data_IF_019637822576
#
_entry.id   IF_019637822576
#
_cell.length_a   1.000
_cell.length_b   1.000
_cell.length_c   1.000
_cell.angle_alpha   90.00
_cell.angle_beta   90.00
_cell.angle_gamma   90.00
#
_symmetry.space_group_name_H-M   'P 1'
#
loop_
_entity.id
_entity.type
_entity.pdbx_description
1 polymer ?
#
# COMPACT_ATOMS: atom_id res chain seq x y z
N UNK A 1 -15.62 -5.56 -2.19
CA UNK A 1 -14.55 -5.44 -1.18
C UNK A 1 -13.30 -5.08 -1.68
N UNK A 2 -12.69 -4.92 -0.47
CA UNK A 2 -11.59 -3.65 0.16
C UNK A 2 -10.22 -4.08 -0.13
N UNK A 3 -9.50 -3.76 -1.24
CA UNK A 3 -8.11 -4.39 -1.36
C UNK A 3 -7.43 -3.53 -0.55
N UNK A 4 -6.00 -4.05 0.43
CA UNK A 4 -4.89 -3.16 1.02
C UNK A 4 -3.43 -3.78 -0.10
N UNK A 5 -2.71 -2.61 -0.83
CA UNK A 5 -1.37 -2.96 -1.02
C UNK A 5 -0.21 -1.75 -0.15
N UNK A 6 0.62 -2.43 -0.39
CA UNK A 6 2.16 -1.51 0.07
C UNK A 6 2.27 -0.49 -1.01
N UNK A 7 2.95 0.38 0.04
CA UNK A 7 3.53 1.81 -0.59
C UNK A 7 4.86 1.40 -1.16
N UNK A 8 5.48 2.07 -1.87
CA UNK A 8 6.24 2.01 -2.70
C UNK A 8 7.63 2.79 -1.75
N UNK A 9 9.07 2.63 -2.28
CA UNK A 9 10.41 3.67 -1.49
C UNK A 9 10.68 4.72 -2.35
N UNK A 10 10.13 4.24 -3.84
CA UNK A 10 10.37 5.17 -4.76
C UNK A 10 9.14 6.33 -5.07
N UNK A 11 9.18 7.66 -5.30
CA UNK A 11 7.66 8.42 -5.29
C UNK A 11 8.18 9.29 -6.55
N UNK A 12 7.43 9.26 -7.36
CA UNK A 12 7.09 10.79 -8.62
C UNK A 12 6.42 11.85 -7.96
N UNK A 13 7.07 12.66 -8.39
CA UNK A 13 6.66 13.92 -8.11
C UNK A 13 6.45 15.02 -9.38
N UNK A 14 7.51 14.80 -10.12
CA UNK A 14 7.50 15.26 -11.72
C UNK A 14 6.45 14.79 -12.88
N UNK A 15 6.04 13.56 -13.04
CA UNK A 15 5.08 13.24 -13.84
C UNK A 15 3.64 13.42 -13.77
N UNK A 16 3.14 14.67 -15.21
CA UNK A 16 1.82 15.34 -14.92
C UNK A 16 0.82 14.32 -14.04
N UNK A 17 0.00 15.09 -13.60
CA UNK A 17 -1.29 14.39 -13.00
C UNK A 17 -2.53 14.27 -13.95
N UNK A 18 -2.90 12.98 -14.18
CA UNK A 18 -4.82 13.16 -15.11
C UNK A 18 -5.64 14.12 -14.45
N UNK A 19 -5.41 13.95 -13.06
CA UNK A 19 -7.03 14.86 -12.46
C UNK A 19 -6.05 15.80 -11.58
N UNK A 20 -7.04 16.50 -11.38
CA UNK A 20 -7.11 17.44 -10.13
C UNK A 20 -7.92 17.49 -9.09
N UNK A 21 -8.62 15.93 -9.13
CA UNK A 21 -9.40 15.75 -7.77
C UNK A 21 -8.78 15.36 -6.59
N UNK A 22 -8.78 15.45 -5.63
CA UNK A 22 -8.16 15.23 -4.35
C UNK A 22 -8.98 15.02 -3.37
N UNK A 23 -8.26 14.17 -1.92
CA UNK A 23 -8.59 13.79 -0.78
C UNK A 23 -7.53 14.23 0.31
N UNK A 24 -7.89 14.79 1.23
CA UNK A 24 -7.29 14.51 2.51
C UNK A 24 -7.14 13.40 3.16
N UNK A 25 -5.58 12.96 3.37
CA UNK A 25 -5.33 12.04 4.48
C UNK A 25 -6.13 11.80 5.90
N UNK A 26 -6.68 11.08 6.58
CA UNK A 26 -7.96 10.61 7.77
C UNK A 26 -6.91 10.69 9.01
N UNK A 27 -5.23 10.49 8.66
CA UNK A 27 -4.90 10.11 10.24
C UNK A 27 -3.61 11.12 10.26
N UNK A 28 -3.77 12.25 9.63
CA UNK A 28 -3.04 13.04 9.75
C UNK A 28 -2.57 13.85 11.21
N UNK A 29 -2.99 13.69 12.03
CA UNK A 29 -3.19 13.65 13.69
C UNK A 29 -1.59 13.12 14.06
N UNK A 30 -2.01 11.79 13.88
CA UNK A 30 -0.87 10.64 14.17
C UNK A 30 0.52 10.78 13.12
N UNK A 31 0.08 11.51 11.67
CA UNK A 31 1.29 11.60 10.78
C UNK A 31 2.10 12.88 11.55
N UNK A 32 0.69 13.83 12.31
CA UNK A 32 1.37 14.62 13.41
C UNK A 32 2.63 14.37 14.07
N UNK A 33 2.23 13.14 15.25
CA UNK A 33 2.98 12.89 15.99
C UNK A 33 4.23 12.18 15.94
N UNK A 34 4.48 11.56 14.98
CA UNK A 34 4.95 10.53 13.86
C UNK A 34 6.40 11.71 13.19
N UNK A 35 6.12 12.47 12.54
CA UNK A 35 7.21 13.59 12.06
C UNK A 35 7.07 14.71 13.57
N UNK A 36 6.58 14.57 14.32
CA UNK A 36 7.27 15.40 15.66
C UNK A 36 8.68 14.55 16.23
N UNK A 37 8.40 13.44 16.16
CA UNK A 37 9.96 12.30 16.25
C UNK A 37 10.68 12.57 15.17
N UNK A 38 10.50 12.29 13.90
CA UNK A 38 11.17 12.09 13.10
C UNK A 38 12.08 13.80 13.16
N UNK A 39 11.86 14.74 13.07
CA UNK A 39 12.18 15.72 13.41
C UNK A 39 13.26 16.24 14.09
N UNK A 40 13.47 15.48 15.32
CA UNK A 40 14.46 15.35 16.41
C UNK A 40 15.81 13.94 15.70
N UNK A 41 15.51 13.39 15.01
CA UNK A 41 16.66 12.77 14.48
C UNK A 41 17.55 13.52 13.38
N UNK A 42 19.07 13.61 13.82
CA UNK A 42 19.88 13.60 12.73
C UNK A 42 20.23 12.81 11.46
N UNK A 43 20.58 13.48 10.63
CA UNK A 43 20.89 12.14 9.72
C UNK A 43 22.03 11.15 10.06
N UNK A 44 22.52 10.98 10.51
CA UNK A 44 22.99 9.68 11.04
C UNK A 44 22.26 9.02 11.72
N UNK A 45 21.16 9.26 12.78
CA UNK A 45 20.81 8.53 13.56
C UNK A 45 19.68 7.92 12.13
N UNK A 46 18.85 8.58 11.42
CA UNK A 46 17.81 8.25 10.42
C UNK A 46 18.68 7.32 9.40
N UNK A 47 20.05 7.61 8.98
CA UNK A 47 20.50 6.59 8.43
C UNK A 47 20.75 5.19 8.90
N UNK A 48 21.10 4.74 10.04
CA UNK A 48 20.96 3.66 11.27
C UNK A 48 19.99 3.20 11.18
N UNK A 49 18.48 4.05 11.43
CA UNK A 49 17.05 3.33 11.62
C UNK A 49 16.83 3.04 10.14
N UNK A 50 16.77 3.54 9.57
CA UNK A 50 16.30 3.32 8.08
C UNK A 50 17.04 2.19 7.46
N UNK A 51 18.25 2.16 7.73
CA UNK A 51 19.62 1.46 6.66
C UNK A 51 19.77 1.85 5.67
N UNK A 52 19.73 3.58 4.98
CA UNK A 52 19.82 4.13 3.90
C UNK A 52 21.43 4.90 4.33
N UNK A 53 21.30 5.46 3.08
CA UNK A 53 22.66 6.06 2.53
C UNK A 53 22.66 7.35 3.46
N UNK A 54 23.66 7.94 3.46
CA UNK A 54 23.74 9.57 4.17
C UNK A 54 23.12 10.76 3.06
N UNK A 55 23.28 10.36 2.08
CA UNK A 55 22.16 11.33 1.35
C UNK A 55 20.52 11.14 1.28
N UNK A 56 20.24 9.56 1.53
CA UNK A 56 18.84 9.28 1.79
C UNK A 56 18.49 9.58 2.81
N UNK A 57 19.35 9.76 3.72
CA UNK A 57 18.90 10.10 5.28
C UNK A 57 18.47 11.75 5.32
N UNK A 58 19.78 12.28 4.68
CA UNK A 58 19.67 13.78 4.83
C UNK A 58 18.67 14.23 3.77
N UNK A 59 18.04 14.01 2.68
CA UNK A 59 16.70 14.20 2.33
C UNK A 59 15.34 14.19 3.24
N UNK A 60 15.45 13.18 3.65
CA UNK A 60 14.26 12.42 4.36
C UNK A 60 14.38 13.32 5.94
N UNK A 61 15.77 14.00 5.92
CA UNK A 61 15.30 15.12 7.69
C UNK A 61 15.03 16.27 6.95
N UNK A 62 14.96 16.66 5.59
CA UNK A 62 14.33 18.05 4.76
C UNK A 62 13.06 17.71 5.01
N UNK A 63 12.46 16.64 4.47
CA UNK A 63 11.18 16.17 3.94
C UNK A 63 10.28 15.98 5.82
N UNK A 64 11.01 15.44 6.50
CA UNK A 64 10.43 15.52 7.58
C UNK A 64 10.20 17.04 8.68
N UNK A 65 11.43 17.67 7.96
CA UNK A 65 11.20 19.08 8.47
C UNK A 65 10.15 20.05 7.55
N UNK A 66 10.12 20.27 6.75
CA UNK A 66 9.01 20.59 5.55
C UNK A 66 7.97 20.53 5.58
N UNK A 67 7.81 19.16 6.38
CA UNK A 67 6.08 18.56 6.49
C UNK A 67 5.27 19.43 7.38
N UNK A 68 3.78 19.71 6.94
CA UNK A 68 3.16 20.52 7.56
C UNK A 68 2.21 19.90 7.26
N UNK A 69 0.56 19.30 8.32
CA UNK A 69 -0.59 19.21 7.99
C UNK A 69 -1.69 19.84 7.20
N UNK A 70 -1.35 21.19 6.28
CA UNK A 70 -1.72 21.25 5.12
C UNK A 70 -1.71 21.05 3.82
N UNK A 71 -2.37 20.21 3.03
CA UNK A 71 -1.82 19.70 1.87
C UNK A 71 -2.58 20.20 0.71
N UNK A 72 -2.15 20.64 -0.55
CA UNK A 72 -2.54 21.30 -1.22
C UNK A 72 -1.24 20.53 -2.87
N UNK A 73 -1.66 20.87 -4.22
CA UNK A 73 -0.92 20.73 -5.12
C UNK A 73 0.42 21.40 -5.21
N UNK A 74 0.81 21.90 -4.64
CA UNK A 74 2.10 23.24 -4.01
C UNK A 74 2.84 22.18 -3.30
N UNK A 75 2.96 21.19 -2.51
CA UNK A 75 3.56 20.46 -1.57
C UNK A 75 3.25 18.92 -1.50
N UNK A 76 2.08 18.38 -2.02
CA UNK A 76 1.29 16.89 -2.10
C UNK A 76 1.07 16.67 -3.10
N UNK A 77 1.26 15.44 -3.32
CA UNK A 77 0.49 14.82 -4.88
C UNK A 77 -0.38 13.60 -4.13
N UNK A 78 -1.45 13.11 -4.93
CA UNK A 78 -2.26 11.95 -4.84
C UNK A 78 -1.62 10.41 -4.48
N UNK A 79 -1.57 9.84 -3.46
CA UNK A 79 -1.09 8.79 -3.19
C UNK A 79 -0.98 7.56 -4.37
N UNK A 80 -1.82 7.41 -5.23
CA UNK A 80 -1.58 6.84 -5.92
C UNK A 80 -1.09 6.87 -7.48
N UNK A 81 -0.99 7.90 -7.42
CA UNK A 81 0.42 9.04 -8.55
C UNK A 81 1.66 8.49 -8.14
N UNK A 82 1.78 9.22 -6.22
CA UNK A 82 3.06 9.64 -5.76
C UNK A 82 3.73 8.51 -5.55
N UNK A 83 3.23 7.25 -5.50
CA UNK A 83 4.03 6.03 -5.39
C UNK A 83 4.81 5.34 -6.64
N UNK A 84 5.87 4.82 -6.64
CA UNK A 84 6.55 4.69 -7.54
C UNK A 84 7.17 3.76 -7.63
N UNK A 85 6.90 1.97 -8.38
CA UNK A 85 7.65 0.66 -8.28
C UNK A 85 6.33 0.03 -8.30
N UNK A 86 7.18 -1.41 -8.53
CA UNK A 86 6.55 -2.24 -8.58
C UNK A 86 5.49 -3.30 -8.73
N UNK A 87 4.70 -2.82 -8.12
CA UNK A 87 3.10 -2.56 -7.62
C UNK A 87 2.52 -1.45 -7.91
N UNK A 88 2.85 -0.95 -8.17
CA UNK A 88 2.79 0.84 -9.09
C UNK A 88 3.02 0.65 -10.46
N UNK A 89 3.67 -0.17 -10.61
CA UNK A 89 4.22 -0.23 -12.67
C UNK A 89 3.05 -1.53 -13.00
N UNK A 90 2.92 -2.68 -12.15
CA UNK A 90 1.41 -3.21 -12.31
C UNK A 90 -0.11 -2.51 -12.37
N UNK A 91 -0.27 -2.06 -11.46
CA UNK A 91 -1.68 -0.62 -11.20
C UNK A 91 -1.68 -0.25 -12.11
N UNK A 92 -0.79 0.61 -12.52
CA UNK A 92 -0.40 1.59 -13.50
C UNK A 92 -1.50 2.80 -14.07
N UNK A 93 -1.37 3.39 -12.36
CA UNK A 93 -2.67 3.92 -12.27
C UNK A 93 -3.32 5.39 -13.67
N UNK A 94 -1.64 5.81 -13.91
CA UNK A 94 -1.77 6.99 -15.32
C UNK A 94 -2.60 6.60 -16.28
N UNK A 95 -3.58 4.92 -16.66
CA UNK A 95 -3.50 4.94 -17.46
C UNK A 95 -5.40 4.22 -17.59
N UNK A 96 -5.43 4.07 -15.94
CA UNK A 96 -7.21 3.96 -15.66
C UNK A 96 -8.00 4.84 -16.00
N UNK A 97 -9.23 4.89 -16.04
CA UNK A 97 -10.32 5.70 -16.57
C UNK A 97 -11.18 6.37 -15.02
N UNK A 98 -11.25 7.43 -15.45
CA UNK A 98 -11.92 8.13 -14.43
C UNK A 98 -12.60 7.33 -13.46
N UNK A 99 -13.76 6.70 -14.14
CA UNK A 99 -14.82 5.68 -13.62
C UNK A 99 -13.86 4.64 -12.84
N UNK A 100 -12.58 3.90 -12.87
CA UNK A 100 -11.97 3.22 -12.40
C UNK A 100 -11.29 3.77 -11.32
N UNK A 101 -10.58 4.97 -11.48
CA UNK A 101 -10.35 6.23 -10.53
C UNK A 101 -11.33 6.06 -8.75
N UNK A 102 -12.37 6.56 -9.51
CA UNK A 102 -13.90 6.13 -8.27
C UNK A 102 -14.02 5.27 -8.08
N UNK A 103 -14.12 3.80 -8.73
CA UNK A 103 -13.82 2.64 -7.91
C UNK A 103 -12.65 2.55 -6.72
N UNK A 104 -11.41 2.82 -7.56
CA UNK A 104 -10.15 2.67 -6.73
C UNK A 104 -10.24 3.45 -5.84
N UNK A 105 -10.86 4.42 -5.40
CA UNK A 105 -11.02 5.42 -4.05
C UNK A 105 -12.11 4.81 -3.10
N UNK A 106 -12.58 4.12 -3.45
CA UNK A 106 -13.43 3.95 -2.61
C UNK A 106 -12.90 2.12 -1.71
N UNK A 107 -12.51 1.54 -3.00
CA UNK A 107 -12.05 0.32 -3.04
C UNK A 107 -10.86 -0.43 -2.78
N UNK A 108 -9.91 0.60 -2.74
CA UNK A 108 -8.51 0.02 -2.77
C UNK A 108 -7.99 1.33 -1.72
N UNK A 109 -6.69 0.43 -0.71
CA UNK A 109 -6.18 1.28 0.24
C UNK A 109 -5.11 1.39 0.37
N UNK A 110 -3.98 2.11 0.56
CA UNK A 110 -2.23 2.09 0.53
C UNK A 110 -2.23 1.85 2.39
N UNK A 111 -1.37 0.57 2.57
CA UNK A 111 -0.63 0.80 3.64
C UNK A 111 0.93 1.94 3.71
N UNK A 112 0.72 2.40 4.92
CA UNK A 112 1.88 3.67 4.97
C UNK A 112 2.72 3.75 6.95
N UNK A 113 3.78 3.66 6.48
CA UNK A 113 4.33 3.82 7.92
C UNK A 113 4.03 5.37 8.56
N UNK A 114 4.12 6.29 7.41
CA UNK A 114 4.14 7.57 7.90
C UNK A 114 1.95 7.71 8.46
N UNK A 115 1.49 7.27 6.95
CA UNK A 115 0.09 7.83 6.98
C UNK A 115 -0.66 6.69 7.21
N UNK A 116 -0.27 6.14 7.91
CA UNK A 116 -1.41 4.84 8.30
C UNK A 116 -2.19 4.28 6.97
N UNK A 117 -2.95 4.73 6.87
CA UNK A 117 -3.92 3.78 5.88
C UNK A 117 -4.27 5.09 4.77
N UNK A 118 -4.09 5.31 3.26
CA UNK A 118 -4.23 6.19 2.32
C UNK A 118 -5.41 5.66 0.99
N UNK A 119 -6.10 6.39 0.84
CA UNK A 119 -7.08 5.79 -0.40
C UNK A 119 -6.33 6.41 -0.87
N UNK A 120 -6.58 6.14 -2.53
CA UNK A 120 -6.05 6.55 -3.67
C UNK A 120 -5.97 7.98 -4.28
N UNK A 121 -6.50 8.81 -4.01
CA UNK A 121 -6.38 10.57 -4.24
C UNK A 121 -6.18 11.28 -2.77
N UNK A 122 -5.85 10.46 -1.84
CA UNK A 122 -5.56 10.97 -0.87
C UNK A 122 -3.77 11.82 -1.05
N UNK A 123 -3.79 13.33 -0.75
CA UNK A 123 -2.63 13.63 -0.88
C UNK A 123 -1.45 13.65 -0.14
N UNK A 124 -0.39 13.44 -0.26
CA UNK A 124 0.77 13.00 0.83
C UNK A 124 1.96 13.65 0.66
N UNK A 125 2.83 14.17 1.52
CA UNK A 125 4.24 14.57 0.97
C UNK A 125 4.86 13.74 0.62
N UNK A 126 6.28 13.96 0.51
CA UNK A 126 7.16 13.25 0.14
C UNK A 126 8.06 12.69 1.10
N UNK A 127 8.11 11.32 1.82
CA UNK A 127 8.66 10.62 3.03
C UNK A 127 9.46 9.04 2.58
N UNK A 128 9.69 8.99 3.73
CA UNK A 128 10.14 7.70 3.57
C UNK A 128 10.54 7.24 5.28
N UNK A 129 9.49 6.30 5.54
CA UNK A 129 9.44 5.85 6.76
C UNK A 129 8.71 4.20 6.31
N UNK A 130 9.59 3.08 6.41
CA UNK A 130 8.88 1.79 6.09
C UNK A 130 8.06 1.23 7.69
N UNK A 131 6.81 0.68 7.54
CA UNK A 131 6.17 -0.18 8.70
C UNK A 131 7.29 -1.16 9.64
N UNK A 132 7.89 -1.22 9.06
CA UNK A 132 9.23 -2.25 9.99
C UNK A 132 10.07 -1.90 10.81
N UNK A 133 10.26 -0.17 10.23
CA UNK A 133 11.06 0.74 11.41
C UNK A 133 10.85 0.97 12.76
N UNK A 134 11.53 0.57 13.58
CA UNK A 134 12.11 0.37 15.00
C UNK A 134 12.18 1.90 15.48
N UNK A 135 11.27 2.72 15.04
CA UNK A 135 11.27 4.55 15.50
C UNK A 135 10.63 4.26 16.79
N UNK A 136 11.24 4.61 17.99
CA UNK A 136 10.73 4.86 19.35
C UNK A 136 9.76 6.26 19.07
N UNK A 137 8.72 5.87 19.54
CA UNK A 137 7.54 7.39 19.99
C UNK A 137 6.72 7.39 21.17
N UNK A 138 5.80 8.15 21.22
CA UNK A 138 5.16 8.13 22.27
C UNK A 138 4.08 6.98 22.75
N UNK A 139 4.26 5.61 21.95
CA UNK A 139 2.84 4.76 22.29
C UNK A 139 3.96 3.66 22.12
N UNK A 140 5.17 3.42 21.96
CA UNK A 140 6.10 2.27 21.98
C UNK A 140 7.43 2.40 21.50
N UNK A 141 7.94 1.03 20.82
CA UNK A 141 9.19 1.31 20.54
C UNK A 141 9.60 1.15 18.91
N UNK A 142 8.55 1.10 18.20
CA UNK A 142 8.62 0.56 16.29
C UNK A 142 6.79 1.32 16.03
N UNK A 143 6.74 1.16 14.71
CA UNK A 143 5.05 1.52 14.31
C UNK A 143 4.47 0.67 14.45
N UNK A 144 4.65 -0.65 14.63
CA UNK A 144 3.46 -1.39 14.78
C UNK A 144 2.93 -0.95 16.21
N UNK A 145 3.53 -1.31 17.20
CA UNK A 145 3.04 -0.26 18.54
C UNK A 145 2.56 1.02 18.59
N UNK A 146 3.02 1.89 17.27
CA UNK A 146 2.32 3.15 17.56
C UNK A 146 1.12 3.07 16.57
N UNK A 147 1.15 2.37 15.84
CA UNK A 147 -0.46 2.26 14.60
C UNK A 147 -1.54 1.39 15.54
N UNK A 148 -0.93 0.46 16.46
CA UNK A 148 -2.15 -0.36 17.39
C UNK A 148 -2.97 -0.80 16.60
N UNK A 149 -4.58 -0.84 16.55
CA UNK A 149 -5.48 -1.06 16.43
C UNK A 149 -5.87 0.21 15.36
N UNK A 150 -5.45 1.49 15.25
CA UNK A 150 -6.09 2.55 14.47
C UNK A 150 -6.04 2.26 12.73
N UNK A 151 -5.56 1.58 12.46
CA UNK A 151 -5.39 0.60 11.17
C UNK A 151 -6.56 0.03 10.93
N UNK A 152 -6.10 -0.87 11.63
CA UNK A 152 -7.53 -1.59 11.78
C UNK A 152 -9.04 -1.69 11.84
N UNK A 153 -9.48 -0.80 12.67
CA UNK A 153 -10.38 -0.01 13.03
C UNK A 153 -10.93 0.96 11.15
N UNK A 154 -10.00 1.67 11.17
CA UNK A 154 -10.20 1.98 9.94
C UNK A 154 -10.53 1.82 8.72
N UNK A 155 -9.97 0.63 8.53
CA UNK A 155 -10.32 -0.55 7.53
C UNK A 155 -11.91 -0.97 7.57
N UNK A 156 -12.02 -1.06 9.29
CA UNK A 156 -13.47 -1.88 9.60
C UNK A 156 -14.56 -0.40 9.30
N UNK A 157 -14.15 0.61 8.94
CA UNK A 157 -15.05 1.62 8.50
C UNK A 157 -14.93 1.75 7.07
N UNK A 158 -13.72 1.84 6.49
CA UNK A 158 -14.03 1.69 4.93
C UNK A 158 -14.94 0.15 4.65
N UNK A 159 -15.12 -0.83 5.25
CA UNK A 159 -15.31 -2.20 4.77
C UNK A 159 -16.90 -1.59 4.99
N UNK A 160 -17.62 -1.12 6.21
CA UNK A 160 -18.76 -0.79 6.36
C UNK A 160 -19.87 0.32 5.47
N UNK A 161 -18.58 0.95 5.43
CA UNK A 161 -19.11 2.33 4.47
C UNK A 161 -19.65 2.14 2.89
N UNK A 162 -18.46 0.97 2.19
CA UNK A 162 -18.92 -0.04 0.97
C UNK A 162 -19.60 -0.81 1.17
N UNK A 163 -20.16 -1.58 2.17
CA UNK A 163 -21.04 -2.21 2.61
C UNK A 163 -20.36 -3.67 1.99
N UNK A 164 -19.20 -3.83 2.35
CA UNK A 164 -18.00 -5.02 1.95
C UNK A 164 -18.08 -6.03 2.98
N UNK A 165 -18.33 -7.36 3.15
CA UNK A 165 -17.16 -8.63 3.57
C UNK A 165 -16.37 -9.10 3.44
N UNK A 166 -15.86 -8.41 2.39
CA UNK A 166 -14.49 -8.76 2.11
C UNK A 166 -13.38 -7.99 1.93
N UNK A 167 -11.96 -8.71 2.31
CA UNK A 167 -11.02 -7.76 2.78
C UNK A 167 -10.18 -8.88 2.21
N UNK A 168 -9.77 -8.07 0.96
CA UNK A 168 -8.42 -8.43 -0.24
C UNK A 168 -6.38 -8.51 0.21
N UNK A 169 -5.59 -8.97 0.54
CA UNK A 169 -4.32 -8.47 1.35
C UNK A 169 -3.47 -8.85 -0.16
N UNK A 170 -3.44 -8.21 -0.84
CA UNK A 170 -2.05 -7.55 -1.82
C UNK A 170 -0.97 -7.10 -0.52
N UNK A 171 -1.04 -6.53 -0.19
CA UNK A 171 0.18 -5.89 0.95
C UNK A 171 1.43 -6.80 1.34
N UNK A 172 2.74 -6.60 1.29
CA UNK A 172 3.41 -7.57 1.76
C UNK A 172 3.51 -7.79 3.39
N UNK A 173 3.87 -8.75 3.89
CA UNK A 173 3.66 -9.28 5.10
C UNK A 173 4.17 -8.23 6.07
N UNK A 174 5.16 -7.17 5.55
CA UNK A 174 5.78 -6.05 6.86
C UNK A 174 4.31 -5.35 7.06
N UNK A 175 4.25 -5.00 5.78
CA UNK A 175 3.19 -3.82 6.09
C UNK A 175 1.90 -4.48 6.60
N UNK A 176 1.59 -5.77 6.18
CA UNK A 176 -0.14 -5.96 6.38
C UNK A 176 0.12 -6.57 8.07
N UNK A 177 1.23 -7.13 8.51
CA UNK A 177 1.15 -7.06 10.08
C UNK A 177 0.66 -5.31 10.88
N UNK A 178 1.12 -4.26 10.33
CA UNK A 178 0.26 -3.56 11.06
C UNK A 178 -1.41 -3.77 11.81
N UNK A 179 -2.30 -4.75 10.68
CA UNK A 179 -3.40 -5.26 10.78
C UNK A 179 -3.77 -6.30 11.48
N UNK A 180 -4.65 -6.29 12.10
CA UNK A 180 -4.70 -6.95 13.09
C UNK A 180 -5.82 -7.60 13.01
N UNK A 181 -5.50 -8.96 12.41
CA UNK A 181 -6.78 -9.59 11.53
C UNK A 181 -8.11 -10.43 12.16
N UNK A 182 -7.59 -10.74 13.33
CA UNK A 182 -8.23 -11.07 14.55
C UNK A 182 -9.89 -10.10 14.57
N UNK A 183 -9.83 -8.62 14.65
CA UNK A 183 -10.40 -7.70 14.68
C UNK A 183 -10.90 -6.97 13.26
N UNK A 184 -10.70 -8.01 12.06
CA UNK A 184 -11.39 -7.48 10.78
C UNK A 184 -12.97 -8.24 10.54
N UNK A 185 -13.65 -7.04 10.57
CA UNK A 185 -14.98 -7.86 10.41
C UNK A 185 -15.61 -8.27 9.00
N UNK A 186 -15.18 -8.89 8.41
CA UNK A 186 -14.80 -8.96 6.85
C UNK A 186 -14.04 -10.70 6.77
N UNK A 187 -14.86 -11.38 5.89
CA UNK A 187 -13.73 -12.30 5.19
C UNK A 187 -12.37 -11.89 4.70
N UNK A 188 -11.10 -12.20 4.94
CA UNK A 188 -9.94 -12.02 4.43
C UNK A 188 -9.29 -13.58 3.23
N UNK A 189 -8.66 -12.58 2.08
CA UNK A 189 -8.16 -13.47 1.01
C UNK A 189 -7.41 -12.73 0.55
N UNK A 190 -5.45 -13.54 0.61
CA UNK A 190 -4.82 -13.46 0.14
C UNK A 190 -4.29 -13.77 -1.10
N UNK A 191 -4.50 -13.09 -2.35
CA UNK A 191 -3.57 -13.93 -3.55
C UNK A 191 -2.01 -13.98 -3.29
N UNK A 192 -1.68 -15.02 -3.98
CA UNK A 192 -0.06 -15.57 -3.84
C UNK A 192 0.13 -15.34 -5.24
N UNK A 193 1.20 -15.16 -5.35
CA UNK A 193 1.87 -15.43 -6.82
C UNK A 193 3.21 -16.44 -6.67
N UNK A 194 3.06 -17.18 -7.73
CA UNK A 194 4.15 -17.91 -7.76
C UNK A 194 4.65 -17.88 -9.60
N UNK A 195 6.20 -18.08 -9.66
CA UNK A 195 6.87 -17.85 -11.00
C UNK A 195 7.50 -19.12 -11.00
N UNK A 196 7.26 -19.94 -12.08
CA UNK A 196 8.03 -21.04 -12.55
C UNK A 196 9.94 -20.75 -12.50
N UNK A 197 10.56 -21.42 -12.59
CA UNK A 197 12.27 -21.08 -12.87
C UNK A 197 12.89 -22.20 -12.28
N UNK A 198 13.58 -22.91 -13.12
CA UNK A 198 14.07 -24.04 -13.12
C UNK A 198 12.93 -25.29 -12.80
N UNK A 199 12.14 -24.96 -13.61
CA UNK A 199 10.88 -26.43 -13.44
C UNK A 199 10.47 -26.11 -11.75
N UNK A 200 10.38 -25.33 -10.83
CA UNK A 200 9.86 -25.12 -9.76
C UNK A 200 8.81 -23.70 -9.71
N UNK A 201 8.01 -24.15 -9.12
CA UNK A 201 6.92 -22.70 -8.83
C UNK A 201 7.64 -22.04 -7.56
N UNK A 202 7.64 -20.91 -7.30
CA UNK A 202 8.10 -19.83 -6.30
C UNK A 202 7.60 -18.40 -5.90
N UNK A 203 7.72 -17.97 -4.95
CA UNK A 203 7.58 -16.41 -5.00
C UNK A 203 9.05 -15.64 -5.51
N UNK A 204 8.70 -15.37 -6.69
CA UNK A 204 9.85 -13.96 -6.81
C UNK A 204 9.04 -12.91 -6.17
N UNK A 205 9.99 -12.13 -5.84
CA UNK A 205 9.72 -10.83 -4.92
C UNK A 205 9.49 -9.85 -6.06
N UNK A 206 10.37 -9.36 -7.11
CA UNK A 206 10.07 -8.43 -7.92
C UNK A 206 8.47 -9.03 -8.68
N UNK A 207 8.79 -9.86 -9.49
CA UNK A 207 7.35 -10.73 -10.02
C UNK A 207 6.13 -10.56 -9.25
N UNK A 208 6.33 -11.10 -7.87
CA UNK A 208 5.24 -11.00 -7.02
C UNK A 208 4.46 -9.73 -6.85
N UNK A 209 4.99 -8.60 -6.73
CA UNK A 209 4.97 -6.99 -6.56
C UNK A 209 4.38 -6.37 -7.61
N UNK A 210 4.68 -6.81 -8.29
CA UNK A 210 4.26 -6.29 -9.78
C UNK A 210 2.86 -7.06 -9.98
N UNK A 211 2.94 -8.50 -10.09
CA UNK A 211 1.23 -9.14 -9.80
C UNK A 211 0.64 -9.00 -9.15
N UNK A 212 0.38 -8.32 -7.67
CA UNK A 212 -0.26 -7.99 -6.72
C UNK A 212 -0.76 -6.20 -7.26
N UNK A 213 0.12 -5.57 -8.17
CA UNK A 213 -0.65 -4.38 -8.51
C UNK A 213 -1.02 -4.77 -9.86
N UNK A 214 -1.15 -5.50 -10.55
CA UNK A 214 -1.81 -6.10 -11.88
C UNK A 214 -3.02 -6.91 -11.78
N UNK A 215 -3.03 -7.28 -9.87
CA UNK A 215 -4.23 -7.85 -9.51
C UNK A 215 -5.10 -6.88 -9.01
N UNK A 216 -4.61 -5.75 -8.11
CA UNK A 216 -5.40 -4.70 -7.61
C UNK A 216 -6.06 -3.86 -9.20
N UNK A 217 -4.99 -3.37 -10.58
CA UNK A 217 -5.70 -3.11 -11.73
C UNK A 217 -7.50 -3.74 -12.34
N UNK A 218 -6.88 -5.59 -11.90
CA UNK A 218 -8.10 -6.02 -12.86
C UNK A 218 -9.37 -6.07 -11.85
N UNK A 219 -8.78 -5.96 -10.41
CA UNK A 219 -10.24 -5.79 -9.68
C UNK A 219 -10.84 -4.44 -9.95
N UNK A 220 -9.86 -3.76 -9.58
CA UNK A 220 -10.60 -1.99 -10.26
C UNK A 220 -11.47 -1.96 -11.54
N UNK A 221 -10.95 -2.68 -12.83
CA UNK A 221 -11.25 -2.59 -13.84
C UNK A 221 -12.14 -3.62 -14.30
N UNK A 222 -12.43 -4.03 -13.87
CA UNK A 222 -13.59 -5.29 -13.52
C UNK A 222 -15.06 -4.96 -12.38
N UNK A 223 -14.65 -4.04 -11.28
CA UNK A 223 -15.57 -3.59 -10.31
C UNK A 223 -15.56 -4.74 -9.63
N UNK A 224 -14.69 -5.63 -9.46
CA UNK A 224 -14.92 -7.08 -8.43
C UNK A 224 -15.66 -6.82 -7.12
N UNK A 225 -16.49 -7.85 -6.62
CA UNK A 225 -16.89 -7.70 -5.86
C UNK A 225 -17.18 -9.23 -5.01
N UNK A 226 -16.64 -10.24 -5.33
CA UNK A 226 -16.93 -11.52 -4.62
C UNK A 226 -15.42 -12.25 -4.92
N UNK A 227 -15.04 -12.67 -3.89
CA UNK A 227 -13.79 -13.81 -3.92
C UNK A 227 -13.72 -14.87 -5.11
N UNK A 228 -14.64 -15.07 -5.68
CA UNK A 228 -14.85 -16.28 -6.86
C UNK A 228 -14.39 -15.52 -7.90
N UNK A 229 -14.97 -13.91 -8.45
CA UNK A 229 -14.26 -13.28 -9.16
C UNK A 229 -13.02 -12.89 -9.58
N UNK A 230 -12.50 -13.15 -8.11
CA UNK A 230 -10.75 -12.93 -8.38
C UNK A 230 -9.95 -14.12 -9.07
N UNK A 231 -10.80 -15.45 -9.22
CA UNK A 231 -10.12 -16.79 -9.87
C UNK A 231 -10.10 -16.38 -11.55
N UNK A 232 -10.62 -15.34 -11.91
CA UNK A 232 -10.36 -15.15 -13.08
C UNK A 232 -9.56 -14.19 -13.75
N UNK A 233 -9.09 -13.87 -13.10
CA UNK A 233 -7.38 -13.37 -12.90
C UNK A 233 -6.09 -13.96 -13.56
N UNK A 234 -6.23 -13.51 -15.16
CA UNK A 234 -4.97 -14.19 -16.08
C UNK A 234 -3.75 -13.22 -16.57
N UNK A 235 -3.89 -12.13 -16.38
CA UNK A 235 -3.02 -11.27 -16.39
C UNK A 235 -1.68 -11.73 -16.85
N UNK A 236 -0.86 -10.98 -17.85
CA UNK A 236 0.44 -11.42 -17.66
C UNK A 236 1.02 -12.73 -17.43
N UNK A 237 0.29 -13.63 -17.73
CA UNK A 237 0.14 -15.05 -18.37
C UNK A 237 0.42 -15.71 -16.82
N UNK A 238 -0.44 -15.01 -15.43
CA UNK A 238 -1.09 -15.73 -14.56
C UNK A 238 -2.10 -16.44 -14.78
N UNK A 239 -2.48 -17.70 -13.97
CA UNK A 239 -3.79 -18.29 -13.83
C UNK A 239 -3.78 -18.78 -12.43
N UNK A 240 -5.19 -18.73 -12.13
CA UNK A 240 -5.54 -19.57 -10.98
C UNK A 240 -5.28 -21.27 -11.23
N UNK A 241 -4.74 -21.02 -9.57
CA UNK A 241 -4.41 -23.20 -9.26
C UNK A 241 -5.14 -23.28 -8.22
N UNK A 242 -6.40 -23.98 -8.98
CA UNK A 242 -7.49 -24.64 -7.25
C UNK A 242 -6.60 -25.54 -6.48
N UNK A 243 -6.06 -26.55 -7.05
CA UNK A 243 -5.35 -27.08 -6.29
C UNK A 243 -4.31 -27.01 -5.14
N UNK A 244 -3.83 -26.19 -5.09
CA UNK A 244 -3.21 -25.29 -4.24
C UNK A 244 -3.17 -24.20 -3.43
N UNK A 245 -4.89 -23.92 -4.12
CA UNK A 245 -5.68 -22.77 -3.16
C UNK A 245 -6.20 -22.67 -2.20
N UNK A 246 -6.77 -22.09 -1.05
CA UNK A 246 -7.83 -22.32 0.24
C UNK A 246 -8.79 -21.32 -0.06
N UNK A 247 -9.57 -21.45 0.81
CA UNK A 247 -10.19 -20.66 0.96
C UNK A 247 -9.89 -19.10 1.05
N UNK A 248 -8.91 -18.96 1.74
CA UNK A 248 -7.87 -18.05 2.45
C UNK A 248 -6.60 -17.38 1.37
N UNK A 249 -5.98 -18.37 1.18
CA UNK A 249 -5.20 -18.27 0.43
C UNK A 249 -5.35 -18.74 -1.58
N UNK A 250 -5.54 -17.37 -2.02
CA UNK A 250 -5.74 -17.85 -3.94
C UNK A 250 -4.73 -17.90 -4.12
N UNK A 251 -4.35 -19.18 -4.68
CA UNK A 251 -2.45 -19.30 -5.84
C UNK A 251 -2.74 -19.25 -7.02
N UNK A 252 -1.77 -18.08 -8.15
CA UNK A 252 -1.99 -18.02 -9.24
C UNK A 252 -0.46 -18.14 -9.30
N UNK A 253 -0.16 -19.37 -10.61
CA UNK A 253 1.33 -19.30 -11.01
C UNK A 253 1.22 -18.57 -12.11
N UNK A 254 2.25 -18.83 -12.68
CA UNK A 254 2.67 -18.16 -14.18
C UNK A 254 3.73 -19.08 -14.57
N UNK A 255 3.85 -19.61 -15.55
CA UNK A 255 5.00 -20.59 -16.03
C UNK A 255 6.51 -19.99 -17.02
N UNK A 256 7.47 -20.60 -16.65
CA UNK A 256 8.72 -19.53 -17.32
C UNK A 256 8.46 -19.43 -18.38
N UNK A 257 9.40 -17.72 -19.13
CA UNK A 257 8.97 -17.20 -19.72
C UNK A 257 10.02 -17.34 -20.99
#
# INVERSE_FOLDING_TARGET
MLALISPAKTLDYETALPTDEFTQPRLLENSAQLIDVCCKLSASEIASLMSVSEKIATLNVNRFRDWKPEFDFSNARQAIYAFKGDVYTGLDAYHLKDKDIDFAQQHLRMLSGLYGLLRPLDLMMPYRLEMGTKLKNLRGHNLYEFWGEIITNQINEDLAAIKSELLVNLASDEYYKSVNEKKIKAEIVKPVFLDQKNGKYKVISFYAKKARGLMARFMIENQLNKAEDIKAFNTDGYYFDAENSSAKELVFKRDEQ
#
